data_IF_018074782667
#
_entry.id   IF_018074782667
#
_cell.length_a   1.000
_cell.length_b   1.000
_cell.length_c   1.000
_cell.angle_alpha   90.00
_cell.angle_beta   90.00
_cell.angle_gamma   90.00
#
_symmetry.space_group_name_H-M   'P 1'
#
loop_
_entity.id
_entity.type
_entity.pdbx_description
1 polymer ?
#
# COMPACT_ATOMS: atom_id res chain seq x y z
N UNK A 1 18.68 15.63 -3.07
CA UNK A 1 18.21 14.81 -2.65
C UNK A 1 18.23 14.63 -1.18
N UNK A 2 17.22 14.90 -0.19
CA UNK A 2 17.68 14.46 0.89
C UNK A 2 18.08 13.24 1.67
N UNK A 3 19.02 12.83 2.45
CA UNK A 3 19.36 11.28 2.90
C UNK A 3 17.96 11.30 3.38
N UNK A 4 16.88 9.95 3.08
CA UNK A 4 15.88 9.38 4.11
C UNK A 4 16.52 8.63 4.85
N UNK A 5 16.77 9.21 6.15
CA UNK A 5 16.96 8.21 7.33
C UNK A 5 16.19 7.54 7.41
N UNK A 6 15.52 6.54 6.93
CA UNK A 6 14.64 5.65 6.93
C UNK A 6 14.66 4.31 7.50
N UNK A 7 14.89 4.16 8.60
CA UNK A 7 14.52 2.70 9.23
C UNK A 7 13.47 1.87 8.48
N UNK A 8 14.15 1.57 7.29
CA UNK A 8 12.85 1.10 6.52
C UNK A 8 12.59 -0.49 6.28
N UNK A 9 12.71 -1.31 7.31
CA UNK A 9 12.11 -2.26 8.10
C UNK A 9 10.95 -2.04 8.43
N UNK A 10 11.42 -1.16 9.51
CA UNK A 10 10.39 -0.30 10.88
C UNK A 10 9.15 0.30 10.03
N UNK A 11 9.64 1.11 9.10
CA UNK A 11 8.16 2.02 8.55
C UNK A 11 7.10 0.43 7.83
N UNK A 12 7.86 -0.32 7.64
CA UNK A 12 6.48 -1.53 7.36
C UNK A 12 6.11 -1.57 7.95
N UNK A 13 7.31 -3.02 8.76
CA UNK A 13 6.64 -4.03 9.47
C UNK A 13 6.58 -3.63 11.18
N UNK A 14 6.63 -2.46 11.78
CA UNK A 14 6.39 -2.00 12.33
C UNK A 14 5.16 -0.73 12.63
N UNK A 15 5.90 0.45 11.48
CA UNK A 15 4.53 1.45 11.95
C UNK A 15 3.49 1.19 10.82
N UNK A 16 3.79 0.18 9.75
CA UNK A 16 3.10 0.38 8.76
C UNK A 16 2.59 1.48 7.76
N UNK A 17 1.75 1.35 6.88
CA UNK A 17 0.98 2.00 5.90
C UNK A 17 0.27 1.98 5.17
N UNK A 18 -0.08 2.72 4.34
CA UNK A 18 -1.90 2.33 3.70
C UNK A 18 -1.04 2.82 2.11
N UNK A 19 -1.29 1.44 1.47
CA UNK A 19 -1.79 1.77 -0.14
C UNK A 19 -3.16 1.79 -0.42
N UNK A 20 -3.11 3.35 -1.67
CA UNK A 20 -4.12 3.79 -2.10
C UNK A 20 -3.75 3.58 -3.68
N UNK A 21 -5.36 3.31 -3.86
CA UNK A 21 -5.56 3.31 -5.55
C UNK A 21 -6.71 3.46 -5.91
N UNK A 22 -6.91 4.37 -7.02
CA UNK A 22 -8.30 5.34 -7.71
C UNK A 22 -8.17 6.08 -7.91
N UNK A 23 -9.34 6.97 -8.11
CA UNK A 23 -9.51 8.59 -8.39
C UNK A 23 -10.27 9.22 -7.15
N UNK A 24 -9.69 10.62 -7.16
CA UNK A 24 -10.99 10.88 -6.19
C UNK A 24 -12.25 10.91 -6.30
N UNK A 25 -13.27 10.64 -4.70
CA UNK A 25 -14.32 9.75 -5.09
C UNK A 25 -14.52 8.80 -5.33
N UNK A 26 -13.70 7.88 -5.84
CA UNK A 26 -13.77 6.47 -6.23
C UNK A 26 -12.73 5.68 -6.32
N UNK A 27 -12.33 5.40 -4.55
CA UNK A 27 -11.00 4.71 -4.64
C UNK A 27 -11.46 4.00 -3.31
N UNK A 28 -9.96 3.13 -3.03
CA UNK A 28 -9.60 2.50 -1.58
C UNK A 28 -8.78 2.13 -1.55
N UNK A 29 -8.03 2.15 -0.01
CA UNK A 29 -7.00 1.97 0.65
C UNK A 29 -7.31 0.91 1.93
N UNK A 30 -5.78 0.45 2.05
CA UNK A 30 -5.98 -0.62 2.98
C UNK A 30 -4.19 -0.35 3.69
N UNK A 31 -4.27 -1.22 4.79
CA UNK A 31 -2.97 -1.01 5.85
C UNK A 31 -2.48 -2.11 5.42
N UNK A 32 -0.98 -1.55 5.04
CA UNK A 32 0.17 -2.63 5.02
C UNK A 32 0.96 -3.01 5.63
N UNK A 33 1.78 -4.17 5.83
CA UNK A 33 3.03 -4.23 6.90
C UNK A 33 4.05 -4.68 6.07
N UNK A 34 3.95 -5.09 5.21
CA UNK A 34 4.86 -5.76 4.15
C UNK A 34 4.86 -5.35 3.10
N UNK A 35 5.95 -4.80 2.69
CA UNK A 35 6.91 -3.98 1.42
C UNK A 35 8.13 -2.93 1.39
N UNK A 36 8.51 -2.78 0.75
CA UNK A 36 9.95 -2.07 0.87
C UNK A 36 10.38 -0.98 -0.43
N UNK A 37 11.14 -0.56 -0.45
CA UNK A 37 11.69 0.57 -0.86
C UNK A 37 13.13 -0.43 -1.93
N UNK A 38 13.27 0.62 -3.19
CA UNK A 38 14.39 0.20 -3.39
C UNK A 38 14.71 0.52 -5.19
N UNK A 39 15.39 0.05 -5.82
CA UNK A 39 15.61 0.33 -7.40
C UNK A 39 15.43 -0.69 -7.91
N UNK A 40 14.80 -0.53 -8.98
CA UNK A 40 14.67 -1.56 -10.40
C UNK A 40 14.55 -0.60 -11.62
N UNK A 41 15.59 -1.04 -12.52
CA UNK A 41 15.37 -0.46 -14.07
C UNK A 41 15.88 1.16 -13.65
N UNK A 42 16.98 1.07 -13.27
CA UNK A 42 17.68 2.68 -12.54
C UNK A 42 16.71 3.82 -12.21
N UNK A 43 15.65 3.19 -11.44
CA UNK A 43 14.29 3.98 -11.01
C UNK A 43 14.18 3.63 -9.58
N UNK A 44 13.72 4.40 -8.75
CA UNK A 44 13.38 4.32 -7.50
C UNK A 44 12.25 3.82 -7.41
N UNK A 45 11.86 2.97 -6.55
CA UNK A 45 10.83 1.68 -6.62
C UNK A 45 10.35 1.37 -5.41
N UNK A 46 8.85 1.40 -5.39
CA UNK A 46 8.28 0.90 -3.94
C UNK A 46 7.67 -0.10 -4.50
N UNK A 47 7.56 -1.42 -3.43
CA UNK A 47 6.93 -2.76 -3.52
C UNK A 47 5.87 -3.13 -2.59
N UNK A 48 5.11 -2.79 -3.13
CA UNK A 48 3.33 -3.51 -2.03
C UNK A 48 3.02 -4.96 -2.81
N UNK A 49 2.32 -5.22 -1.34
CA UNK A 49 1.79 -6.60 -1.93
C UNK A 49 0.30 -6.69 -1.20
N UNK A 50 -0.97 -6.77 -1.91
CA UNK A 50 -2.27 -7.11 -1.91
C UNK A 50 -2.87 -8.51 -1.83
N UNK A 51 -3.36 -9.06 -1.40
CA UNK A 51 -4.24 -10.49 -1.55
C UNK A 51 -5.29 -10.26 -2.21
N UNK A 52 -5.78 -10.85 -3.60
CA UNK A 52 -6.79 -10.99 -4.46
C UNK A 52 -8.33 -10.78 -3.61
N UNK A 53 -7.99 -11.20 -2.31
CA UNK A 53 -9.69 -10.80 -1.41
C UNK A 53 -9.72 -9.70 -0.87
N UNK A 54 -8.67 -8.67 -1.17
CA UNK A 54 -8.64 -7.35 -0.82
C UNK A 54 -9.89 -6.37 -1.53
N UNK A 55 -10.64 -5.71 -1.42
CA UNK A 55 -10.79 -4.58 -2.12
C UNK A 55 -10.30 -4.36 -2.61
N UNK A 56 -8.80 -3.19 -2.25
CA UNK A 56 -8.11 -3.07 -2.62
C UNK A 56 -7.71 -3.13 -3.83
N UNK A 57 -7.16 -4.32 -3.90
CA UNK A 57 -6.75 -5.27 -5.17
C UNK A 57 -7.63 -5.06 -6.52
N UNK A 58 -8.95 -4.86 -6.53
CA UNK A 58 -9.63 -4.18 -7.56
C UNK A 58 -8.99 -2.91 -7.66
N UNK A 59 -8.91 -1.84 -7.22
CA UNK A 59 -8.34 -0.55 -7.64
C UNK A 59 -7.07 -1.08 -8.06
N UNK A 60 -6.10 -1.51 -7.89
CA UNK A 60 -4.55 -1.85 -7.83
C UNK A 60 -4.36 -2.17 -9.56
N UNK A 61 -5.43 -3.00 -9.75
CA UNK A 61 -5.70 -3.87 -11.31
C UNK A 61 -5.79 -2.48 -12.27
N UNK A 62 -6.59 -1.72 -11.68
CA UNK A 62 -7.41 -0.84 -12.67
C UNK A 62 -6.77 0.33 -12.72
N UNK A 63 -5.84 0.71 -11.55
CA UNK A 63 -5.21 1.94 -11.42
C UNK A 63 -3.67 1.99 -12.29
N UNK A 64 -3.57 3.25 -12.93
CA UNK A 64 -2.05 3.40 -13.50
C UNK A 64 -1.06 3.51 -12.16
N UNK A 65 -1.61 4.17 -11.39
CA UNK A 65 -0.70 5.45 -9.92
C UNK A 65 -1.78 4.72 -8.71
N UNK A 66 -0.75 4.77 -8.00
CA UNK A 66 -0.89 4.17 -6.25
C UNK A 66 -0.06 5.51 -5.84
N UNK A 67 -0.88 5.15 -4.39
CA UNK A 67 0.40 5.74 -2.73
C UNK A 67 0.26 4.37 -2.19
N UNK A 68 1.45 5.18 -1.44
CA UNK A 68 2.42 4.18 -0.33
C UNK A 68 2.42 5.47 0.90
N UNK A 69 1.55 5.39 1.76
CA UNK A 69 1.68 6.41 3.00
C UNK A 69 1.76 6.52 4.26
N UNK A 70 2.68 6.99 4.79
CA UNK A 70 3.14 6.96 6.37
C UNK A 70 3.24 7.68 7.50
N UNK A 71 2.44 7.42 8.25
CA UNK A 71 1.82 8.42 9.10
C UNK A 71 2.50 8.33 10.74
N UNK A 72 2.16 9.71 11.31
CA UNK A 72 2.61 9.59 12.85
C UNK A 72 2.50 8.93 13.56
N UNK A 73 2.45 8.46 14.70
CA UNK A 73 2.18 7.23 15.82
C UNK A 73 0.41 7.65 15.85
N UNK A 74 0.14 8.60 16.23
CA UNK A 74 -1.08 8.83 16.41
C UNK A 74 -2.53 9.12 15.48
N UNK A 75 -1.58 8.39 14.65
CA UNK A 75 -2.58 7.83 13.50
C UNK A 75 -3.09 6.38 13.45
N UNK A 76 -1.99 5.66 14.63
CA UNK A 76 -1.90 4.18 14.84
C UNK A 76 -3.81 3.42 14.65
N UNK A 77 -4.55 4.26 15.55
CA UNK A 77 -5.95 3.26 15.09
C UNK A 77 -6.45 3.22 13.86
N UNK A 78 -6.29 4.80 13.53
CA UNK A 78 -6.89 4.82 12.12
C UNK A 78 -6.01 3.91 11.27
N UNK A 79 -4.94 3.39 11.10
CA UNK A 79 -4.47 2.29 10.33
C UNK A 79 -4.86 1.11 10.73
N UNK A 80 -5.18 0.47 12.06
CA UNK A 80 -5.74 -0.48 12.50
C UNK A 80 -7.22 -0.54 12.06
N UNK A 81 -7.87 -0.02 11.99
CA UNK A 81 -9.19 -0.03 11.12
C UNK A 81 -9.20 -0.02 9.84
N UNK A 82 -8.25 0.85 9.31
CA UNK A 82 -8.52 0.81 7.57
C UNK A 82 -7.81 -1.03 7.75
N UNK A 83 -6.61 -1.67 8.29
CA UNK A 83 -6.52 -2.73 7.98
C UNK A 83 -7.69 -4.11 7.91
N UNK A 84 -8.49 -3.97 8.80
CA UNK A 84 -9.38 -4.74 9.82
C UNK A 84 -10.90 -4.78 8.73
N UNK A 85 -11.18 -3.05 8.45
CA UNK A 85 -12.84 -3.25 7.46
C UNK A 85 -12.19 -3.51 6.19
N UNK A 86 -13.05 -3.59 5.19
CA UNK A 86 -13.58 -3.94 3.61
C UNK A 86 -13.95 -2.19 3.50
N UNK A 87 -13.56 -1.62 2.55
CA UNK A 87 -14.07 -0.82 2.32
C UNK A 87 -15.69 -1.30 1.15
N UNK A 88 -15.81 -2.67 0.47
CA UNK A 88 -16.85 -2.64 0.37
C UNK A 88 -17.85 -3.23 1.61
N UNK A 89 -18.12 -3.06 2.60
CA UNK A 89 -18.76 -2.67 3.54
C UNK A 89 -19.71 -1.28 3.82
N UNK A 90 -18.56 -0.33 3.14
CA UNK A 90 -19.28 1.21 3.48
C UNK A 90 -17.71 1.82 3.10
N UNK A 91 -18.08 3.31 3.57
CA UNK A 91 -17.38 3.99 3.92
C UNK A 91 -16.11 3.80 4.57
N UNK A 92 -15.17 2.95 4.78
CA UNK A 92 -14.36 3.05 6.21
C UNK A 92 -13.50 4.01 6.18
N UNK A 93 -13.03 5.03 5.69
CA UNK A 93 -12.16 6.35 5.71
C UNK A 93 -13.00 7.30 6.45
N UNK A 94 -14.40 7.43 6.40
CA UNK A 94 -15.22 8.14 7.10
C UNK A 94 -15.64 7.73 8.33
N UNK A 95 -14.94 6.63 9.14
CA UNK A 95 -14.62 6.48 10.41
C UNK A 95 -13.14 7.05 11.08
N UNK A 96 -12.27 7.72 10.22
CA UNK A 96 -11.17 7.69 10.65
C UNK A 96 -11.31 9.38 10.70
N UNK A 97 -10.33 9.64 11.12
CA UNK A 97 -9.90 11.24 11.10
C UNK A 97 -9.06 11.78 10.12
N UNK A 98 -8.87 10.69 8.82
CA UNK A 98 -8.01 10.77 8.09
C UNK A 98 -8.73 11.73 6.68
N UNK A 99 -7.85 12.42 6.00
CA UNK A 99 -8.69 13.20 5.03
C UNK A 99 -7.64 13.27 3.51
N UNK A 100 -9.06 12.74 2.76
CA UNK A 100 -8.45 12.13 1.47
C UNK A 100 -8.09 13.56 0.57
N UNK A 101 -6.71 13.34 0.22
CA UNK A 101 -6.37 14.58 -1.13
C UNK A 101 -6.10 14.32 -2.37
N UNK A 102 -6.07 14.87 -3.13
CA UNK A 102 -5.78 14.36 -4.50
C UNK A 102 -4.57 14.71 -4.51
N UNK A 103 -3.45 13.48 -5.01
CA UNK A 103 -2.33 13.76 -4.97
C UNK A 103 -2.26 13.05 -6.57
N UNK A 104 -1.53 13.92 -7.79
CA UNK A 104 -1.19 13.77 -9.21
C UNK A 104 -2.69 13.32 -9.45
N UNK A 105 -2.70 12.21 -10.08
CA UNK A 105 -4.19 11.12 -10.37
C UNK A 105 -4.59 10.30 -9.74
N UNK A 106 -4.24 10.02 -8.76
CA UNK A 106 -4.60 9.16 -7.59
C UNK A 106 -5.04 9.82 -6.43
N UNK A 107 -4.84 9.28 -5.08
CA UNK A 107 -5.08 10.21 -3.65
C UNK A 107 -4.48 9.69 -2.99
N UNK A 108 -3.91 10.24 -1.97
CA UNK A 108 -3.33 10.46 -0.48
C UNK A 108 -3.81 11.07 0.40
N UNK A 109 -3.45 11.50 1.85
CA UNK A 109 -4.19 11.80 2.79
C UNK A 109 -3.17 12.87 3.60
N UNK A 110 -4.20 13.83 3.47
CA UNK A 110 -2.80 15.57 4.33
C UNK A 110 -2.39 14.61 5.59
N UNK A 111 -2.85 13.77 6.77
CA UNK A 111 -2.31 13.54 7.44
C UNK A 111 -1.10 13.26 7.56
N UNK A 112 -0.33 12.62 6.42
CA UNK A 112 0.56 11.62 6.37
C UNK A 112 1.84 12.37 6.60
N UNK A 113 2.91 11.76 6.84
CA UNK A 113 4.33 11.98 7.15
C UNK A 113 4.91 12.33 5.78
N UNK A 114 4.21 11.13 5.10
CA UNK A 114 5.17 10.95 3.79
C UNK A 114 4.87 10.26 2.90
N UNK A 115 4.22 10.88 2.09
CA UNK A 115 3.73 10.03 0.83
C UNK A 115 4.26 9.73 -0.28
N UNK A 116 4.66 8.44 -0.80
CA UNK A 116 4.97 8.30 -1.81
C UNK A 116 3.71 7.89 -3.42
N UNK A 117 3.88 8.71 -4.70
CA UNK A 117 3.36 9.04 -5.40
C UNK A 117 4.06 7.52 -6.72
N UNK A 118 3.53 6.64 -6.81
CA UNK A 118 4.17 5.50 -7.58
C UNK A 118 3.16 5.67 -8.78
N UNK A 119 4.06 5.04 -9.96
CA UNK A 119 3.08 5.00 -11.20
C UNK A 119 3.63 3.35 -11.14
N UNK A 120 2.65 2.19 -11.03
CA UNK A 120 2.58 0.94 -11.60
C UNK A 120 3.52 0.59 -12.87
N UNK A 121 5.09 -0.02 -12.65
CA UNK A 121 5.11 -0.62 -13.64
C UNK A 121 5.81 -2.21 -13.87
N UNK A 122 5.31 -2.77 -12.80
CA UNK A 122 5.09 -4.10 -12.89
C UNK A 122 3.91 -5.23 -12.09
N UNK A 123 3.93 -5.98 -12.55
CA UNK A 123 2.69 -7.00 -11.82
C UNK A 123 3.10 -8.32 -11.54
N UNK A 124 3.11 -9.13 -10.63
CA UNK A 124 2.81 -10.21 -10.45
C UNK A 124 2.14 -11.06 -9.68
N UNK A 125 1.79 -12.46 -9.56
CA UNK A 125 0.79 -13.11 -8.45
C UNK A 125 1.95 -13.91 -8.03
N UNK A 126 2.42 -13.84 -6.49
CA UNK A 126 3.21 -14.54 -6.27
C UNK A 126 3.07 -16.27 -5.89
N UNK A 127 4.30 -16.87 -6.98
CA UNK A 127 4.05 -18.11 -7.61
C UNK A 127 3.78 -18.83 -5.95
N UNK A 128 2.66 -19.70 -5.97
CA UNK A 128 2.95 -20.42 -4.72
C UNK A 128 3.50 -21.85 -4.67
N UNK A 129 4.31 -22.43 -6.08
CA UNK A 129 5.27 -23.48 -6.47
C UNK A 129 6.42 -22.98 -5.93
N UNK A 130 6.94 -21.45 -5.56
CA UNK A 130 8.06 -21.00 -5.23
C UNK A 130 7.73 -20.78 -4.19
N UNK A 131 6.92 -21.21 -3.11
CA UNK A 131 7.21 -20.37 -1.53
C UNK A 131 6.99 -21.37 -0.76
N UNK A 132 7.86 -21.51 0.13
CA UNK A 132 8.65 -22.72 0.94
C UNK A 132 7.18 -22.92 1.57
N UNK A 133 7.16 -24.69 1.88
CA UNK A 133 5.74 -24.91 2.23
C UNK A 133 5.19 -24.26 3.77
N UNK A 134 6.76 -24.07 4.55
CA UNK A 134 5.97 -23.36 5.66
C UNK A 134 4.93 -22.04 6.06
N UNK A 135 5.63 -21.54 5.11
CA UNK A 135 4.86 -19.74 4.42
C UNK A 135 3.72 -20.46 3.64
N UNK A 136 2.99 -21.02 3.03
CA UNK A 136 2.13 -21.68 2.64
C UNK A 136 1.25 -22.09 3.74
N UNK A 137 1.53 -22.75 4.67
CA UNK A 137 0.90 -23.41 5.68
C UNK A 137 0.24 -22.36 6.94
N UNK A 138 1.20 -21.52 6.77
CA UNK A 138 1.08 -19.99 7.73
C UNK A 138 -0.09 -18.62 7.03
N UNK A 139 0.26 -18.88 6.01
CA UNK A 139 -0.51 -17.34 5.44
C UNK A 139 -1.33 -18.10 4.46
N UNK A 140 -1.42 -19.02 3.73
CA UNK A 140 -1.90 -19.08 2.22
C UNK A 140 -2.54 -20.55 2.17
N UNK A 141 -3.27 -20.76 3.57
CA UNK A 141 -3.56 -22.44 3.03
C UNK A 141 -5.46 -22.19 2.65
N UNK A 142 -6.07 -20.72 2.52
CA UNK A 142 -7.22 -20.58 2.59
C UNK A 142 -7.51 -19.47 1.11
N UNK A 143 -6.40 -18.62 1.00
CA UNK A 143 -6.44 -17.94 0.51
C UNK A 143 -5.02 -17.90 -0.90
N UNK A 144 -5.29 -17.53 -1.79
CA UNK A 144 -4.81 -17.04 -3.40
C UNK A 144 -3.05 -16.22 -2.26
N UNK A 145 -1.72 -16.58 -2.98
CA UNK A 145 -1.22 -15.69 -2.54
C UNK A 145 -1.19 -14.24 -3.29
N UNK A 146 -0.67 -13.27 -1.83
CA UNK A 146 -0.44 -11.90 -2.77
C UNK A 146 -0.07 -11.69 -4.12
N UNK A 147 -0.91 -10.87 -4.94
CA UNK A 147 0.14 -9.67 -5.79
C UNK A 147 1.00 -8.89 -6.14
N UNK A 148 1.96 -8.62 -5.99
CA UNK A 148 3.07 -7.98 -5.75
C UNK A 148 3.02 -7.01 -6.69
N UNK A 149 2.80 -5.57 -6.32
CA UNK A 149 2.45 -4.58 -7.50
C UNK A 149 4.46 -3.51 -7.03
N UNK A 150 4.90 -3.32 -8.24
CA UNK A 150 5.81 -2.34 -8.45
C UNK A 150 5.73 -1.16 -9.05
N UNK A 151 6.26 -0.26 -8.07
CA UNK A 151 5.99 1.12 -8.66
C UNK A 151 6.78 1.93 -8.53
N UNK A 152 7.41 2.79 -9.67
CA UNK A 152 8.22 3.84 -10.40
C UNK A 152 7.86 4.91 -9.25
N UNK A 153 8.46 5.53 -8.32
CA UNK A 153 8.54 6.64 -7.11
C UNK A 153 8.34 7.85 -8.12
N UNK A 154 7.55 8.71 -8.42
CA UNK A 154 7.28 9.73 -9.17
C UNK A 154 7.90 11.04 -8.42
N UNK A 155 7.23 10.78 -7.04
CA UNK A 155 7.45 11.91 -5.91
C UNK A 155 7.40 11.50 -5.12
N UNK A 156 7.92 12.28 -4.09
CA UNK A 156 7.88 11.92 -2.49
C UNK A 156 7.39 13.45 -1.60
N UNK A 157 5.64 12.70 -1.30
CA UNK A 157 5.44 14.45 -0.80
C UNK A 157 5.68 14.53 1.26
N UNK A 158 6.22 15.68 1.48
CA UNK A 158 5.99 15.47 2.54
C UNK A 158 4.63 16.73 3.33
#
# INVERSE_FOLDING_TARGET
>A
MEKLEWKAFEAFKKDWALVTAGKPGDFNTMTISWGGVGTLWEKDVATVYVKPVRYTHDFMEKSEFFTVSFFPEDCREDLALLGTKSGRDGDKVAETKLTPIEIGETVGFREASVTLLCRKIYRQDLDKAAIPSDVIEKYYTEEAPHTMYIGEVLDVIR
#
